data_IF_274636036189
#
_entry.id   IF_274636036189
#
_cell.length_a   1.000
_cell.length_b   1.000
_cell.length_c   1.000
_cell.angle_alpha   90.00
_cell.angle_beta   90.00
_cell.angle_gamma   90.00
#
_symmetry.space_group_name_H-M   'P 1'
#
loop_
_entity.id
_entity.type
_entity.pdbx_description
1 polymer ?
#
# COMPACT_ATOMS: atom_id res chain seq x y z
N UNK A 1 41.00 76.46 -6.55
CA UNK A 1 42.87 76.93 -5.41
C UNK A 1 43.15 75.30 -5.58
N UNK A 2 44.83 74.90 -5.87
CA UNK A 2 45.49 75.98 -5.91
C UNK A 2 47.02 74.57 -6.02
N UNK A 3 47.58 74.75 -7.06
CA UNK A 3 47.95 75.22 -8.24
C UNK A 3 49.34 74.69 -9.16
N UNK A 4 49.88 75.30 -10.18
CA UNK A 4 50.73 75.14 -10.58
C UNK A 4 52.24 76.14 -10.49
N UNK A 5 53.46 75.19 -10.35
CA UNK A 5 54.57 75.56 -11.28
C UNK A 5 55.59 74.86 -11.61
N UNK A 6 56.10 74.45 -12.47
CA UNK A 6 57.12 75.75 -13.63
C UNK A 6 58.11 75.98 -13.18
N UNK A 7 59.07 75.68 -14.05
CA UNK A 7 60.47 75.98 -14.63
C UNK A 7 61.44 75.78 -13.17
N UNK A 8 63.04 75.19 -13.83
CA UNK A 8 63.69 75.85 -15.29
C UNK A 8 64.75 74.69 -15.43
N UNK A 9 65.14 74.48 -16.79
CA UNK A 9 65.73 75.17 -17.60
C UNK A 9 67.16 75.14 -17.36
N UNK A 10 68.27 74.25 -18.17
CA UNK A 10 69.29 74.27 -18.41
C UNK A 10 69.90 73.02 -18.99
N UNK A 11 71.01 72.88 -20.36
CA UNK A 11 71.30 74.03 -21.20
C UNK A 11 71.82 73.32 -21.94
N UNK A 12 72.30 74.21 -23.21
CA UNK A 12 72.77 73.74 -24.52
C UNK A 12 73.82 72.88 -24.70
N UNK A 13 73.71 71.92 -25.90
CA UNK A 13 75.19 72.23 -27.19
C UNK A 13 74.31 71.73 -28.35
N UNK A 14 75.53 71.35 -29.66
CA UNK A 14 74.55 71.92 -30.68
C UNK A 14 75.26 70.71 -31.52
N UNK A 15 74.25 70.43 -32.76
CA UNK A 15 74.56 69.48 -34.07
C UNK A 15 75.72 70.46 -35.09
N UNK A 16 75.85 69.72 -36.04
CA UNK A 16 75.26 68.65 -36.87
C UNK A 16 76.29 67.64 -37.34
N UNK A 17 75.57 66.88 -38.72
CA UNK A 17 75.69 66.77 -40.14
C UNK A 17 75.02 65.32 -40.47
N UNK A 18 74.85 65.82 -41.73
CA UNK A 18 73.40 64.62 -42.80
C UNK A 18 74.64 64.10 -43.33
N UNK A 19 74.05 62.82 -43.88
CA UNK A 19 73.77 62.66 -45.32
C UNK A 19 72.64 62.01 -46.05
N UNK A 20 71.56 62.46 -46.99
CA UNK A 20 71.25 61.77 -47.70
C UNK A 20 71.43 60.41 -48.62
N UNK A 21 70.10 60.30 -48.85
CA UNK A 21 69.42 59.30 -50.02
C UNK A 21 69.24 57.86 -49.37
N UNK A 22 68.60 56.62 -49.63
CA UNK A 22 68.68 55.88 -50.30
C UNK A 22 66.83 55.48 -50.65
N UNK A 23 66.56 55.96 -51.56
CA UNK A 23 65.21 55.58 -52.30
C UNK A 23 65.19 54.39 -52.84
N UNK A 24 64.54 53.31 -52.50
CA UNK A 24 64.50 51.79 -53.42
C UNK A 24 64.31 50.83 -52.72
N UNK A 25 65.04 51.01 -51.48
CA UNK A 25 64.75 49.64 -50.17
C UNK A 25 63.16 49.77 -49.65
N UNK A 26 63.00 50.50 -49.18
CA UNK A 26 61.52 51.23 -48.93
C UNK A 26 60.52 50.38 -49.16
N UNK A 27 60.34 50.11 -50.64
CA UNK A 27 59.16 49.94 -51.32
C UNK A 27 59.05 48.34 -51.30
N UNK A 28 60.32 47.53 -51.30
CA UNK A 28 60.37 45.98 -51.03
C UNK A 28 60.23 45.53 -49.59
N UNK A 29 60.90 46.30 -48.42
CA UNK A 29 60.21 46.22 -47.12
C UNK A 29 58.86 46.07 -46.88
N UNK A 30 58.89 47.02 -46.94
CA UNK A 30 56.63 47.24 -46.78
C UNK A 30 55.84 46.34 -47.72
N UNK A 31 56.80 45.82 -48.75
CA UNK A 31 55.72 44.41 -49.22
C UNK A 31 56.26 43.36 -48.90
N UNK A 32 57.62 42.83 -48.64
CA UNK A 32 57.86 41.83 -47.06
C UNK A 32 57.22 41.97 -45.94
N UNK A 33 56.78 42.91 -45.62
CA UNK A 33 56.19 42.85 -43.88
C UNK A 33 55.04 42.94 -44.34
N UNK A 34 54.10 43.60 -45.12
CA UNK A 34 53.02 43.23 -45.49
C UNK A 34 52.58 41.75 -46.02
N UNK A 35 53.45 40.92 -46.29
CA UNK A 35 53.23 39.86 -46.63
C UNK A 35 53.67 38.49 -45.45
N UNK A 36 54.05 39.06 -44.50
CA UNK A 36 55.11 38.63 -43.25
C UNK A 36 53.67 38.89 -42.27
N UNK A 37 53.06 40.55 -42.34
CA UNK A 37 51.60 40.31 -41.03
C UNK A 37 50.21 40.06 -42.16
N UNK A 38 50.21 39.04 -43.26
CA UNK A 38 49.39 38.86 -43.76
C UNK A 38 49.36 37.11 -43.64
N UNK A 39 50.62 36.71 -43.49
CA UNK A 39 50.69 35.48 -42.86
C UNK A 39 50.62 34.93 -41.73
N UNK A 40 51.20 35.89 -40.62
CA UNK A 40 50.46 35.82 -39.09
C UNK A 40 48.78 35.83 -38.85
N UNK A 41 48.66 36.67 -39.87
CA UNK A 41 46.65 36.56 -40.22
C UNK A 41 46.40 35.66 -40.15
N UNK A 42 46.49 34.88 -41.44
CA UNK A 42 46.37 33.68 -41.83
C UNK A 42 46.69 32.44 -40.48
N UNK A 43 47.51 32.60 -40.01
CA UNK A 43 47.75 31.58 -38.84
C UNK A 43 46.81 31.68 -37.61
N UNK A 44 46.72 32.88 -37.51
CA UNK A 44 45.78 33.45 -36.29
C UNK A 44 44.47 32.88 -36.87
N UNK A 45 44.11 32.53 -37.93
CA UNK A 45 42.72 32.45 -38.89
C UNK A 45 42.75 31.13 -38.14
N UNK A 46 43.74 30.14 -38.92
CA UNK A 46 43.42 28.91 -39.06
C UNK A 46 43.21 28.26 -36.85
N UNK A 47 44.18 28.97 -36.53
CA UNK A 47 44.25 28.61 -35.01
C UNK A 47 42.52 28.99 -34.49
N UNK A 48 41.76 30.15 -34.89
CA UNK A 48 40.64 30.35 -34.51
C UNK A 48 39.58 29.21 -34.86
N UNK A 49 39.80 28.89 -35.84
CA UNK A 49 38.78 28.14 -36.81
C UNK A 49 38.82 26.89 -36.40
N UNK A 50 40.03 26.30 -35.80
CA UNK A 50 40.22 25.41 -34.86
C UNK A 50 39.93 25.45 -33.65
N UNK A 51 40.01 26.26 -32.71
CA UNK A 51 39.03 26.18 -31.53
C UNK A 51 37.92 26.84 -31.50
N UNK A 52 37.48 26.99 -32.70
CA UNK A 52 35.74 27.33 -32.97
C UNK A 52 35.21 26.35 -33.33
N UNK A 53 36.25 24.98 -34.10
CA UNK A 53 35.77 23.89 -34.99
C UNK A 53 35.41 22.65 -33.24
N UNK A 54 36.68 22.72 -32.13
CA UNK A 54 36.78 22.19 -31.44
C UNK A 54 35.74 22.17 -30.50
N UNK A 55 35.31 23.52 -29.95
CA UNK A 55 34.52 24.07 -28.91
C UNK A 55 33.28 23.27 -29.75
N UNK A 56 33.08 24.04 -30.99
CA UNK A 56 31.72 23.47 -32.05
C UNK A 56 31.17 21.67 -31.43
N UNK A 57 32.30 20.97 -31.70
CA UNK A 57 31.99 19.92 -31.73
C UNK A 57 31.91 18.93 -30.05
N UNK A 58 32.85 19.52 -29.29
CA UNK A 58 32.10 19.74 -27.55
C UNK A 58 30.99 20.03 -27.15
N UNK A 59 30.88 21.23 -27.55
CA UNK A 59 29.23 22.21 -27.65
C UNK A 59 28.09 20.66 -27.67
N UNK A 60 28.44 20.78 -29.17
CA UNK A 60 27.52 19.29 -29.94
C UNK A 60 27.04 18.60 -29.44
N UNK A 61 28.19 17.55 -28.61
CA UNK A 61 28.60 16.28 -27.22
C UNK A 61 27.59 16.59 -26.50
N UNK A 62 27.75 17.98 -25.65
CA UNK A 62 26.97 18.01 -24.53
C UNK A 62 25.81 18.82 -24.96
N UNK A 63 25.36 18.76 -26.19
CA UNK A 63 24.15 19.08 -26.47
C UNK A 63 23.11 17.67 -26.62
N UNK A 64 24.19 16.68 -27.51
CA UNK A 64 23.30 15.34 -27.26
C UNK A 64 23.40 14.96 -26.06
N UNK A 65 24.06 15.07 -25.29
CA UNK A 65 24.19 14.35 -23.84
C UNK A 65 23.00 15.03 -22.70
N UNK A 66 22.85 15.69 -22.92
CA UNK A 66 21.49 17.12 -22.72
C UNK A 66 20.44 16.36 -22.89
N UNK A 67 20.01 16.38 -24.32
CA UNK A 67 18.89 15.91 -25.09
C UNK A 67 18.93 14.33 -24.57
N UNK A 68 19.40 13.67 -24.27
CA UNK A 68 19.69 12.17 -23.79
C UNK A 68 18.98 11.94 -22.44
N UNK A 69 19.32 13.09 -21.53
CA UNK A 69 19.29 13.25 -20.58
C UNK A 69 17.76 13.62 -19.97
N UNK A 70 16.98 14.76 -21.07
CA UNK A 70 15.66 15.04 -20.99
C UNK A 70 14.93 14.44 -21.93
N UNK A 71 15.52 13.52 -22.70
CA UNK A 71 14.19 12.73 -23.11
C UNK A 71 14.25 11.33 -21.96
N UNK A 72 15.12 10.73 -21.26
CA UNK A 72 15.28 9.79 -20.84
C UNK A 72 14.60 10.34 -18.88
N UNK A 73 14.73 11.57 -18.87
CA UNK A 73 13.87 11.83 -17.34
C UNK A 73 13.21 13.02 -17.32
N UNK A 74 12.44 13.51 -18.62
CA UNK A 74 11.80 13.80 -18.24
C UNK A 74 10.54 13.21 -19.69
N UNK A 75 11.17 12.71 -20.91
CA UNK A 75 9.67 12.22 -21.43
C UNK A 75 9.37 11.03 -21.51
N UNK A 76 9.98 9.87 -20.97
CA UNK A 76 9.93 8.59 -20.83
C UNK A 76 9.05 8.61 -19.63
N UNK A 77 8.94 9.21 -18.32
CA UNK A 77 8.69 9.34 -16.95
C UNK A 77 7.33 9.65 -17.22
N UNK A 78 7.11 10.57 -18.54
CA UNK A 78 5.80 10.79 -18.52
C UNK A 78 4.71 10.62 -19.41
N UNK A 79 4.75 9.30 -19.91
CA UNK A 79 4.12 8.83 -20.49
C UNK A 79 2.70 8.26 -19.92
N UNK A 80 1.43 8.32 -20.51
CA UNK A 80 0.18 7.87 -19.41
C UNK A 80 0.10 6.31 -19.67
N UNK A 81 -0.12 6.08 -18.27
CA UNK A 81 -0.39 4.63 -18.20
C UNK A 81 -1.92 4.06 -18.21
N UNK A 82 -2.94 5.15 -17.62
CA UNK A 82 -3.93 5.03 -17.32
C UNK A 82 -4.58 6.64 -16.74
N UNK A 83 -5.83 6.60 -16.88
CA UNK A 83 -6.92 7.99 -16.50
C UNK A 83 -8.15 7.62 -16.26
N UNK A 84 -8.19 8.40 -14.67
CA UNK A 84 -10.07 8.04 -14.19
C UNK A 84 -10.35 10.16 -14.47
N UNK A 85 -11.24 10.47 -15.35
CA UNK A 85 -11.74 11.54 -15.13
C UNK A 85 -10.61 12.09 -15.38
N UNK A 86 -10.59 13.34 -14.54
CA UNK A 86 -9.22 14.23 -14.45
C UNK A 86 -7.94 13.66 -14.49
N UNK A 87 -8.14 12.78 -13.23
CA UNK A 87 -6.77 12.44 -12.98
C UNK A 87 -5.87 11.24 -14.15
N UNK A 88 -4.69 11.51 -14.76
CA UNK A 88 -4.04 10.79 -15.36
C UNK A 88 -2.74 10.24 -14.92
N UNK A 89 -2.44 8.76 -14.56
CA UNK A 89 -1.41 7.98 -14.18
C UNK A 89 0.02 7.56 -15.14
N UNK A 90 0.95 8.77 -14.61
CA UNK A 90 2.04 8.68 -15.85
C UNK A 90 3.12 7.48 -14.88
N UNK A 91 4.46 7.14 -16.21
CA UNK A 91 4.87 5.83 -15.69
C UNK A 91 5.42 6.04 -14.23
N UNK A 92 6.13 7.85 -14.09
CA UNK A 92 6.59 8.00 -13.00
C UNK A 92 5.56 7.29 -11.94
N UNK A 93 4.21 8.14 -11.86
CA UNK A 93 3.74 7.84 -10.60
C UNK A 93 3.02 6.53 -10.50
N UNK A 94 3.13 5.23 -11.40
CA UNK A 94 2.84 3.86 -11.62
C UNK A 94 3.95 3.40 -10.81
N UNK A 95 5.18 4.05 -11.21
CA UNK A 95 6.53 3.05 -10.55
C UNK A 95 6.24 3.56 -9.05
N UNK A 96 6.06 4.42 -9.06
CA UNK A 96 5.74 4.62 -7.21
C UNK A 96 4.59 4.44 -6.70
N UNK A 97 3.52 3.76 -7.53
CA UNK A 97 2.48 3.28 -6.21
C UNK A 97 2.68 1.35 -6.68
N UNK A 98 3.70 1.00 -7.80
CA UNK A 98 4.33 -0.76 -7.47
C UNK A 98 4.87 -0.45 -6.15
N UNK A 99 5.69 0.58 -5.97
CA UNK A 99 6.79 0.70 -4.86
C UNK A 99 5.97 0.82 -3.25
N UNK A 100 4.84 1.46 -3.40
CA UNK A 100 3.52 1.43 -2.47
C UNK A 100 2.66 0.29 -2.27
N UNK A 101 2.44 -0.58 -3.31
CA UNK A 101 2.03 -2.04 -3.13
C UNK A 101 3.37 -3.05 -2.59
N UNK A 102 4.27 -3.09 -3.30
CA UNK A 102 5.43 -3.81 -2.33
C UNK A 102 5.71 -3.33 -0.90
N UNK A 103 5.79 -2.25 -0.62
CA UNK A 103 5.33 -1.90 0.86
C UNK A 103 4.23 -1.99 1.46
N UNK A 104 3.29 -1.82 1.28
CA UNK A 104 1.93 -2.57 1.88
C UNK A 104 2.25 -3.83 1.83
N UNK A 105 2.92 -5.03 0.72
CA UNK A 105 2.88 -6.66 1.19
C UNK A 105 4.04 -6.91 2.20
N UNK A 106 5.20 -5.97 2.32
CA UNK A 106 6.22 -6.18 3.74
C UNK A 106 5.33 -5.78 4.67
N UNK A 107 4.57 -5.05 4.72
CA UNK A 107 3.71 -4.03 6.36
C UNK A 107 3.25 -5.22 6.50
N UNK A 108 2.17 -6.00 5.82
CA UNK A 108 1.51 -7.33 5.47
C UNK A 108 1.85 -8.40 6.66
N UNK A 109 3.00 -8.40 5.62
CA UNK A 109 3.97 -9.87 6.44
C UNK A 109 4.20 -9.71 7.36
N UNK A 110 4.89 -8.66 8.34
CA UNK A 110 4.99 -8.33 9.56
C UNK A 110 4.01 -8.00 10.24
N UNK A 111 3.09 -7.90 9.70
CA UNK A 111 1.83 -7.59 10.61
C UNK A 111 1.09 -9.64 11.09
N UNK A 112 1.58 -9.80 10.28
CA UNK A 112 0.65 -11.60 10.21
C UNK A 112 2.24 -12.31 10.81
N UNK A 113 3.82 -11.90 11.13
CA UNK A 113 4.63 -12.21 11.80
C UNK A 113 4.22 -12.35 12.90
N UNK A 114 4.10 -10.90 13.19
CA UNK A 114 3.05 -10.27 15.12
C UNK A 114 2.52 -11.02 15.13
N UNK A 115 0.97 -11.22 14.72
CA UNK A 115 0.08 -12.12 14.91
C UNK A 115 0.26 -13.65 15.30
N UNK A 116 1.51 -13.99 14.45
CA UNK A 116 1.72 -15.14 14.64
C UNK A 116 3.09 -16.06 14.99
N UNK A 117 3.55 -14.63 16.20
CA UNK A 117 5.01 -15.09 16.80
C UNK A 117 5.11 -15.66 17.52
N UNK A 118 4.05 -16.69 18.50
CA UNK A 118 3.39 -17.86 19.03
C UNK A 118 3.73 -19.21 18.56
N UNK A 119 3.92 -18.95 16.75
CA UNK A 119 3.75 -20.27 16.45
C UNK A 119 4.79 -20.29 15.22
N UNK A 120 6.13 -20.95 15.56
CA UNK A 120 7.09 -21.12 14.68
C UNK A 120 7.04 -21.56 13.36
N UNK A 121 6.15 -22.78 13.24
CA UNK A 121 5.72 -23.12 12.15
C UNK A 121 5.17 -22.64 11.02
N UNK A 122 4.50 -21.18 11.42
CA UNK A 122 4.13 -20.52 10.38
C UNK A 122 4.72 -19.19 10.39
N UNK A 123 5.46 -18.58 11.51
CA UNK A 123 6.10 -17.44 11.21
C UNK A 123 7.45 -17.73 10.79
N UNK A 124 8.20 -19.10 10.32
CA UNK A 124 8.84 -19.35 9.29
C UNK A 124 8.77 -19.53 8.09
N UNK A 125 7.06 -19.26 7.53
CA UNK A 125 6.79 -19.34 6.40
C UNK A 125 6.95 -17.54 5.42
N UNK A 126 6.64 -16.86 6.69
CA UNK A 126 6.51 -15.19 6.69
C UNK A 126 7.93 -14.81 7.06
N UNK A 127 9.05 -15.28 7.79
CA UNK A 127 10.48 -14.55 7.90
C UNK A 127 11.24 -14.88 6.61
N UNK A 128 11.52 -14.08 5.94
CA UNK A 128 12.26 -13.88 5.09
C UNK A 128 12.04 -13.37 3.99
N UNK A 129 11.11 -13.08 3.73
CA UNK A 129 10.09 -12.56 2.43
C UNK A 129 10.44 -11.24 1.68
N UNK A 130 11.26 -10.68 2.36
CA UNK A 130 11.88 -8.69 1.86
C UNK A 130 12.76 -9.14 1.04
N UNK A 131 13.93 -10.08 1.48
CA UNK A 131 14.48 -10.03 -0.03
C UNK A 131 14.58 -9.82 -1.36
N UNK A 132 13.21 -11.07 -1.58
CA UNK A 132 12.27 -11.34 -2.57
C UNK A 132 12.01 -10.44 -3.12
N UNK A 133 11.07 -9.44 -2.33
CA UNK A 133 10.18 -8.39 -2.51
C UNK A 133 11.35 -6.91 -2.69
N UNK A 134 12.32 -7.37 -2.38
CA UNK A 134 13.87 -6.08 -2.57
C UNK A 134 14.46 -6.19 -4.06
N UNK A 135 14.17 -7.43 -4.15
CA UNK A 135 14.69 -7.27 -5.77
C UNK A 135 13.44 -7.35 -6.66
N UNK A 136 12.25 -7.48 -6.26
CA UNK A 136 11.64 -7.59 -7.21
C UNK A 136 11.13 -5.49 -6.95
N UNK A 137 11.12 -4.65 -6.08
CA UNK A 137 11.35 -3.79 -6.14
C UNK A 137 12.41 -3.00 -7.13
N UNK A 138 13.92 -3.67 -7.70
CA UNK A 138 14.73 -3.33 -8.16
C UNK A 138 14.83 -3.67 -9.35
N UNK A 139 13.14 -4.97 -9.91
CA UNK A 139 12.95 -5.00 -11.54
C UNK A 139 11.96 -4.00 -12.03
N UNK A 140 11.21 -3.14 -11.03
CA UNK A 140 10.26 -2.21 -11.54
C UNK A 140 10.23 -1.24 -12.48
N UNK A 141 12.08 -0.94 -12.75
CA UNK A 141 11.88 -0.26 -13.99
C UNK A 141 11.60 -0.87 -15.31
N UNK A 142 12.46 -2.17 -15.41
CA UNK A 142 12.41 -3.46 -16.60
C UNK A 142 10.98 -3.97 -16.21
N UNK A 143 10.39 -4.40 -15.32
CA UNK A 143 9.13 -5.02 -15.55
C UNK A 143 7.97 -4.65 -16.59
N UNK A 144 7.34 -5.49 -16.83
CA UNK A 144 6.35 -4.78 -17.89
C UNK A 144 4.94 -4.52 -17.10
N UNK A 145 4.13 -3.84 -17.62
CA UNK A 145 2.97 -2.99 -16.63
C UNK A 145 2.25 -4.32 -16.11
N UNK A 146 2.03 -4.21 -14.62
CA UNK A 146 0.98 -5.10 -13.88
C UNK A 146 -0.37 -4.52 -13.81
N UNK A 147 -0.85 -5.07 -14.63
CA UNK A 147 -2.56 -4.49 -14.78
C UNK A 147 -2.94 -4.67 -12.89
N UNK A 148 -2.89 -5.18 -12.33
CA UNK A 148 -3.19 -5.38 -10.96
C UNK A 148 -3.15 -4.08 -10.36
N UNK A 149 -1.94 -3.26 -10.41
CA UNK A 149 -1.38 -2.19 -9.76
C UNK A 149 -1.92 -0.90 -10.37
N UNK A 150 -2.47 -1.23 -11.77
CA UNK A 150 -3.04 -0.09 -12.69
C UNK A 150 -4.93 -0.18 -11.92
N UNK A 151 -5.37 -1.51 -11.83
CA UNK A 151 -6.89 -1.34 -11.61
C UNK A 151 -7.18 -0.92 -9.84
N UNK A 152 -6.09 -1.17 -9.30
CA UNK A 152 -6.20 -0.43 -7.39
C UNK A 152 -5.75 0.69 -7.81
N UNK A 153 -5.17 1.19 -8.47
CA UNK A 153 -4.97 2.96 -8.66
C UNK A 153 -6.21 3.43 -9.47
N UNK A 154 -6.87 2.90 -10.39
CA UNK A 154 -8.18 3.61 -10.92
C UNK A 154 -9.43 3.24 -10.01
N UNK A 155 -9.47 1.95 -8.74
CA UNK A 155 -10.68 1.81 -8.43
C UNK A 155 -10.19 3.17 -6.88
N UNK A 156 -9.08 2.97 -6.58
CA UNK A 156 -8.91 4.14 -5.33
C UNK A 156 -9.26 5.76 -5.63
N UNK A 157 -9.03 5.99 -7.01
CA UNK A 157 -9.45 7.19 -7.73
C UNK A 157 -10.70 7.28 -7.90
N UNK A 158 -11.37 6.09 -7.98
CA UNK A 158 -13.10 6.44 -8.25
C UNK A 158 -13.73 6.13 -6.82
N UNK A 159 -13.37 5.53 -6.20
CA UNK A 159 -13.67 5.79 -4.41
C UNK A 159 -13.49 6.89 -4.24
N UNK A 160 -12.69 7.68 -4.02
CA UNK A 160 -11.96 9.06 -3.40
C UNK A 160 -12.99 9.96 -4.66
N UNK A 161 -13.02 10.00 -5.95
CA UNK A 161 -13.39 10.96 -6.74
C UNK A 161 -15.65 10.67 -6.10
N UNK A 162 -16.00 9.41 -6.18
CA UNK A 162 -17.10 9.20 -5.51
C UNK A 162 -17.83 9.60 -4.32
N UNK A 163 -16.62 9.46 -3.12
CA UNK A 163 -16.77 10.11 -1.69
C UNK A 163 -16.47 11.68 -1.93
N UNK A 164 -15.60 12.07 -2.47
CA UNK A 164 -15.82 13.82 -2.29
C UNK A 164 -17.07 13.88 -3.24
N UNK A 165 -17.54 13.48 -4.17
CA UNK A 165 -19.18 14.32 -4.81
C UNK A 165 -20.26 14.15 -3.72
N UNK A 166 -20.22 13.09 -2.81
CA UNK A 166 -21.28 12.71 -1.76
C UNK A 166 -20.76 13.42 -0.47
N UNK A 167 -19.65 14.41 -0.58
CA UNK A 167 -19.14 15.34 0.55
C UNK A 167 -18.61 14.65 1.84
N UNK A 168 -17.76 13.40 1.15
CA UNK A 168 -17.47 12.52 2.51
C UNK A 168 -15.82 12.88 2.33
N UNK A 169 -15.20 13.16 2.81
CA UNK A 169 -13.66 13.70 3.50
C UNK A 169 -13.16 13.04 4.58
N UNK A 170 -11.88 12.40 4.20
CA UNK A 170 -11.22 11.75 5.68
C UNK A 170 -9.59 12.84 5.59
N UNK A 171 -9.78 12.87 7.08
CA UNK A 171 -8.77 13.85 7.53
C UNK A 171 -7.45 12.91 8.02
N UNK A 172 -6.41 13.84 7.78
CA UNK A 172 -4.88 12.96 8.32
C UNK A 172 -4.89 12.36 9.93
N UNK A 173 -5.73 13.32 10.54
CA UNK A 173 -5.61 12.47 11.97
C UNK A 173 -6.44 11.16 11.97
N UNK A 174 -7.67 11.45 11.26
CA UNK A 174 -8.27 10.11 11.60
C UNK A 174 -7.40 8.91 10.63
N UNK A 175 -6.89 9.11 9.92
CA UNK A 175 -6.20 8.19 9.65
C UNK A 175 -4.93 7.68 10.27
N UNK A 176 -4.00 8.40 11.05
CA UNK A 176 -3.53 8.30 12.06
C UNK A 176 -3.97 7.55 13.24
N UNK A 177 -4.91 7.92 13.82
CA UNK A 177 -6.21 7.34 14.90
C UNK A 177 -6.47 5.85 14.47
N UNK A 178 -6.51 5.46 13.17
CA UNK A 178 -7.52 4.00 12.82
C UNK A 178 -5.68 3.44 12.20
N UNK A 179 -4.61 3.96 11.74
CA UNK A 179 -3.62 3.27 11.67
C UNK A 179 -2.79 2.84 12.79
N UNK A 180 -2.63 3.92 14.11
CA UNK A 180 -2.18 3.56 15.20
C UNK A 180 -3.44 2.39 15.87
N UNK A 181 -5.20 2.49 15.51
CA UNK A 181 -5.38 1.86 16.46
C UNK A 181 -5.48 0.05 15.99
N UNK A 182 -5.20 -0.34 14.53
CA UNK A 182 -4.87 -0.95 13.99
C UNK A 182 -3.19 -2.42 14.40
N UNK A 183 -2.60 -0.77 14.43
CA UNK A 183 -0.68 -1.59 14.15
C UNK A 183 -0.16 -1.04 14.98
N UNK A 184 -0.75 -0.33 16.28
CA UNK A 184 -0.23 0.15 17.30
C UNK A 184 -0.09 -1.24 18.29
N UNK A 185 -0.90 -2.20 18.79
CA UNK A 185 -0.74 -3.63 19.40
C UNK A 185 0.30 -4.18 18.78
N UNK A 186 0.94 -4.03 17.48
CA UNK A 186 1.90 -5.17 16.88
C UNK A 186 3.29 -4.34 16.69
N UNK A 187 3.17 -3.12 16.87
CA UNK A 187 4.39 -2.12 16.25
C UNK A 187 4.83 -1.76 17.18
N UNK A 188 4.36 -1.01 18.36
CA UNK A 188 4.33 -0.17 19.48
C UNK A 188 4.72 -1.28 20.73
N UNK A 189 5.32 -1.14 22.03
CA UNK A 189 5.60 -1.31 23.36
C UNK A 189 4.45 -1.32 23.79
N UNK A 190 3.91 -2.80 24.95
CA UNK A 190 2.62 -2.22 24.95
C UNK A 190 2.74 -0.97 26.65
N UNK A 191 1.96 -0.11 26.51
CA UNK A 191 1.92 0.76 27.46
C UNK A 191 2.07 0.27 28.76
N UNK A 192 3.49 1.40 29.34
CA UNK A 192 3.86 1.27 30.80
C UNK A 192 2.46 1.35 31.71
N UNK A 193 1.78 0.41 32.39
CA UNK A 193 0.66 1.05 33.14
C UNK A 193 1.30 1.22 34.84
N UNK A 194 1.37 3.15 34.55
CA UNK A 194 1.89 3.52 35.65
C UNK A 194 1.22 3.00 36.99
N UNK A 195 1.78 2.40 38.10
CA UNK A 195 0.52 1.90 39.15
C UNK A 195 -0.11 2.92 39.75
N UNK A 196 -1.43 2.75 39.19
CA UNK A 196 -2.92 3.46 39.74
C UNK A 196 -2.32 3.41 41.56
N UNK A 197 -2.18 4.73 42.25
CA UNK A 197 -2.52 4.75 43.66
C UNK A 197 -3.55 4.06 44.27
N UNK A 198 -3.21 2.72 44.49
CA UNK A 198 -4.27 1.89 45.43
C UNK A 198 -4.62 2.70 46.84
N UNK A 199 -6.21 3.04 46.49
CA UNK A 199 -6.42 3.93 47.60
C UNK A 199 -6.78 2.72 48.89
N UNK A 200 -5.88 2.66 50.05
CA UNK A 200 -5.98 1.71 50.81
C UNK A 200 -7.42 2.16 51.51
N UNK A 201 -8.12 1.43 51.61
CA UNK A 201 -9.38 1.39 52.27
C UNK A 201 -9.27 0.51 53.62
N UNK A 202 -9.49 1.35 54.91
CA UNK A 202 -9.22 0.47 56.14
C UNK A 202 -9.96 -0.53 56.30
N UNK A 203 -9.81 -1.55 56.81
CA UNK A 203 -10.98 -2.46 57.11
C UNK A 203 -10.96 -2.25 58.57
N UNK A 204 -12.68 -2.10 58.78
CA UNK A 204 -12.82 -2.11 60.96
C UNK A 204 -13.10 -3.16 60.59
N UNK A 205 -12.24 -3.87 61.90
CA UNK A 205 -12.77 -5.15 62.56
C UNK A 205 -14.31 -5.36 63.31
N UNK A 206 -14.34 -6.82 63.69
CA UNK A 206 -15.45 -7.23 64.61
C UNK A 206 -15.46 -8.92 64.34
N UNK A 207 -15.45 -9.17 65.96
CA UNK A 207 -16.09 -10.65 65.96
C UNK A 207 -15.33 -12.11 64.96
N UNK A 208 -14.18 -12.54 65.90
CA UNK A 208 -14.44 -14.04 65.76
C UNK A 208 -14.85 -14.84 66.30
N UNK A 209 -15.63 -16.23 66.19
CA UNK A 209 -15.47 -17.21 67.43
C UNK A 209 -15.76 -18.30 66.17
N UNK A 210 -14.95 -19.61 67.05
CA UNK A 210 -14.01 -20.65 66.71
C UNK A 210 -15.36 -21.47 66.63
N UNK A 211 -14.64 -23.05 65.60
CA UNK A 211 -15.50 -24.33 65.92
C UNK A 211 -15.36 -25.10 66.92
N UNK A 212 -16.33 -26.16 66.97
CA UNK A 212 -16.52 -26.86 67.97
C UNK A 212 -17.18 -28.28 67.10
N UNK A 213 -16.29 -29.43 67.04
CA UNK A 213 -16.14 -30.75 66.97
C UNK A 213 -17.56 -31.23 67.35
N UNK A 214 -18.33 -32.49 66.85
CA UNK A 214 -18.83 -34.25 67.83
C UNK A 214 -19.49 -34.48 66.17
N UNK A 215 -19.47 -35.91 66.41
CA UNK A 215 -19.40 -36.78 65.40
C UNK A 215 -21.13 -37.65 65.32
N UNK A 216 -21.24 -38.45 64.44
CA UNK A 216 -22.09 -39.68 64.28
C UNK A 216 -23.98 -39.31 64.25
N UNK A 217 -24.23 -39.51 63.42
CA UNK A 217 -25.32 -40.97 63.02
C UNK A 217 -25.57 -41.01 61.75
N UNK A 218 -26.30 -42.18 61.40
CA UNK A 218 -27.04 -42.55 60.62
C UNK A 218 -28.53 -42.08 60.48
N UNK A 219 -29.05 -41.49 59.46
CA UNK A 219 -31.01 -40.89 59.19
C UNK A 219 -31.20 -41.03 57.67
N UNK A 220 -32.20 -41.83 57.01
CA UNK A 220 -32.36 -41.56 56.16
C UNK A 220 -33.48 -40.64 55.96
N UNK A 221 -33.89 -39.16 55.46
CA UNK A 221 -34.71 -38.89 55.02
C UNK A 221 -35.67 -38.39 53.93
N UNK A 222 -36.38 -39.24 53.01
CA UNK A 222 -36.56 -39.04 51.84
C UNK A 222 -37.89 -37.84 52.39
N UNK A 223 -37.17 -36.53 51.20
CA UNK A 223 -38.29 -35.78 50.30
C UNK A 223 -37.67 -34.89 49.96
N UNK A 224 -38.43 -34.46 49.03
CA UNK A 224 -38.76 -32.99 48.13
C UNK A 224 -37.53 -32.65 47.20
N UNK A 225 -37.75 -31.87 46.01
CA UNK A 225 -37.08 -30.97 45.17
C UNK A 225 -36.86 -29.67 45.19
N UNK A 226 -35.99 -29.81 45.67
CA UNK A 226 -35.12 -28.14 46.16
C UNK A 226 -34.99 -27.34 44.57
N UNK A 227 -35.46 -26.10 44.87
CA UNK A 227 -35.60 -25.35 43.57
C UNK A 227 -33.39 -25.30 42.67
N UNK A 228 -33.19 -25.27 41.56
CA UNK A 228 -32.24 -24.74 41.14
C UNK A 228 -31.96 -23.19 41.36
N UNK A 229 -30.45 -23.37 42.11
CA UNK A 229 -29.96 -22.15 42.31
C UNK A 229 -30.15 -20.94 40.71
N UNK A 230 -30.43 -19.45 40.86
CA UNK A 230 -30.92 -18.83 40.12
C UNK A 230 -29.14 -18.93 39.72
N UNK A 231 -29.02 -18.56 38.89
CA UNK A 231 -27.30 -18.21 38.25
C UNK A 231 -27.25 -16.82 38.21
N UNK A 232 -26.73 -16.26 39.42
CA UNK A 232 -26.06 -15.37 39.54
C UNK A 232 -25.13 -15.05 38.50
N UNK A 233 -25.69 -13.83 37.46
CA UNK A 233 -24.90 -13.19 36.24
C UNK A 233 -23.43 -12.78 37.15
N UNK A 234 -22.91 -13.20 36.84
CA UNK A 234 -21.43 -12.30 37.05
C UNK A 234 -21.34 -11.80 36.35
N UNK A 235 -21.62 -10.18 36.52
CA UNK A 235 -21.05 -9.17 35.63
C UNK A 235 -20.19 -9.13 34.60
N UNK A 236 -20.59 -9.10 33.24
CA UNK A 236 -19.55 -9.53 31.91
C UNK A 236 -18.55 -8.30 32.47
N UNK A 237 -17.20 -8.85 32.32
CA UNK A 237 -15.69 -7.92 32.48
C UNK A 237 -16.06 -7.29 30.95
N UNK A 238 -15.87 -5.98 31.63
CA UNK A 238 -16.03 -4.29 31.04
C UNK A 238 -14.59 -4.07 30.22
N UNK A 239 -14.39 -4.50 28.89
CA UNK A 239 -13.12 -4.51 28.43
C UNK A 239 -12.88 -2.69 28.62
N UNK A 240 -11.85 -2.38 29.24
CA UNK A 240 -11.14 -0.92 29.64
C UNK A 240 -10.62 -0.48 28.12
N UNK A 241 -11.32 -0.21 27.31
CA UNK A 241 -10.81 0.30 26.11
C UNK A 241 -9.73 1.23 26.17
N UNK A 242 -8.62 0.95 26.14
CA UNK A 242 -7.46 1.57 26.05
C UNK A 242 -7.78 2.84 25.09
N UNK A 243 -7.55 3.77 25.91
CA UNK A 243 -7.66 5.14 25.43
C UNK A 243 -7.07 5.42 24.12
N UNK A 244 -8.16 6.24 22.53
CA UNK A 244 -7.35 6.21 21.90
C UNK A 244 -6.79 7.63 21.94
N UNK A 245 -5.40 7.61 21.19
CA UNK A 245 -4.83 8.07 21.13
C UNK A 245 -5.28 10.03 20.83
N UNK A 246 -4.76 11.07 21.02
CA UNK A 246 -4.54 12.38 20.46
C UNK A 246 -4.17 12.24 19.00
N UNK A 247 -4.56 13.51 18.38
CA UNK A 247 -3.89 13.57 17.10
C UNK A 247 -2.49 13.63 16.97
N UNK A 248 -1.82 14.40 17.85
CA UNK A 248 -0.45 14.34 17.85
C UNK A 248 0.35 13.56 18.27
N UNK A 249 -0.08 12.48 19.34
CA UNK A 249 0.18 11.61 20.00
C UNK A 249 0.05 10.34 18.38
N UNK A 250 -1.30 10.06 17.73
CA UNK A 250 -1.33 9.25 16.95
C UNK A 250 -0.28 9.83 15.66
N UNK A 251 -0.01 10.62 15.43
CA UNK A 251 1.37 11.04 14.46
C UNK A 251 2.68 10.60 15.13
N UNK A 252 2.90 11.05 16.26
CA UNK A 252 4.02 10.49 16.58
C UNK A 252 4.42 9.28 16.82
N UNK A 253 3.25 8.07 16.98
CA UNK A 253 2.95 6.50 17.04
C UNK A 253 2.93 6.35 15.63
N UNK A 254 2.46 6.79 14.48
CA UNK A 254 2.55 6.07 13.62
C UNK A 254 3.59 6.52 13.22
N UNK A 255 5.03 7.82 13.18
CA UNK A 255 6.04 7.60 13.33
C UNK A 255 7.02 6.46 13.91
N UNK A 256 6.82 6.14 15.06
CA UNK A 256 7.23 5.00 15.93
C UNK A 256 7.08 3.40 14.83
N UNK A 257 5.46 3.54 14.64
CA UNK A 257 5.37 2.20 13.15
C UNK A 257 6.01 1.99 12.27
N UNK A 258 6.31 3.05 11.65
CA UNK A 258 6.64 3.37 10.76
C UNK A 258 8.39 3.02 10.61
N UNK A 259 8.97 3.71 11.74
CA UNK A 259 10.70 3.05 11.94
C UNK A 259 10.79 2.07 12.76
N UNK A 260 9.99 1.08 13.52
CA UNK A 260 10.08 -0.35 13.75
C UNK A 260 10.05 -1.25 12.75
N UNK A 261 8.98 -0.84 11.65
CA UNK A 261 8.52 -1.37 10.45
C UNK A 261 9.42 -1.15 9.35
N UNK A 262 10.34 -0.22 9.20
CA UNK A 262 11.47 -0.34 8.25
C UNK A 262 12.50 -0.70 8.96
N UNK A 263 13.03 -0.76 10.66
CA UNK A 263 13.71 -1.41 11.21
C UNK A 263 14.00 -3.27 11.01
N UNK A 264 12.06 -3.49 10.74
CA UNK A 264 12.71 -5.44 10.37
C UNK A 264 12.80 -5.31 9.21
N UNK A 265 12.54 -4.43 8.71
CA UNK A 265 12.36 -4.58 7.08
C UNK A 265 14.01 -4.79 6.40
N UNK A 266 15.12 -3.90 7.27
CA UNK A 266 16.67 -3.71 7.02
C UNK A 266 16.88 -4.93 8.25
N UNK A 267 16.44 -5.80 9.06
CA UNK A 267 16.76 -6.80 9.89
C UNK A 267 17.01 -7.97 9.11
N UNK A 268 15.46 -8.34 8.28
CA UNK A 268 15.72 -9.30 7.15
C UNK A 268 16.60 -9.09 5.73
N UNK A 269 16.81 -7.79 5.61
CA UNK A 269 17.43 -8.02 4.54
C UNK A 269 19.35 -8.19 4.62
N UNK A 270 19.71 -7.59 5.78
CA UNK A 270 20.90 -7.97 6.91
C UNK A 270 21.96 -9.25 5.93
N UNK A 271 21.06 -10.29 6.37
CA UNK A 271 21.29 -11.35 5.73
C UNK A 271 22.08 -11.82 4.65
N UNK A 272 21.45 -11.14 3.58
CA UNK A 272 21.45 -10.79 2.22
C UNK A 272 22.70 -9.79 1.67
N UNK A 273 22.92 -8.80 2.65
CA UNK A 273 23.85 -7.94 2.68
C UNK A 273 23.41 -7.30 1.10
N UNK A 274 22.03 -6.91 0.80
CA UNK A 274 21.32 -6.17 0.15
C UNK A 274 20.75 -4.73 0.84
N UNK A 275 20.97 -3.50 0.01
CA UNK A 275 20.22 -2.27 0.63
C UNK A 275 19.13 -2.31 0.87
N UNK A 276 18.25 -1.60 1.13
CA UNK A 276 17.03 -1.09 0.94
C UNK A 276 16.74 -0.67 0.17
N UNK A 277 15.53 -0.65 -0.68
CA UNK A 277 14.93 -0.46 -1.84
C UNK A 277 13.62 0.52 -1.93
N UNK A 278 12.94 0.04 -0.73
CA UNK A 278 11.79 1.04 -0.51
C UNK A 278 12.56 1.84 0.83
N UNK A 279 11.79 2.93 1.25
CA UNK A 279 12.31 3.91 2.12
C UNK A 279 10.98 4.34 3.19
N UNK A 280 10.77 4.40 4.36
CA UNK A 280 10.17 5.10 5.24
C UNK A 280 9.31 5.70 4.91
N UNK A 281 9.46 6.53 3.93
CA UNK A 281 8.09 7.56 3.15
C UNK A 281 7.58 6.15 2.12
N UNK A 282 7.64 5.37 1.48
CA UNK A 282 7.59 4.19 0.72
C UNK A 282 6.14 3.96 1.32
N UNK A 283 6.64 3.37 2.94
CA UNK A 283 5.90 2.56 4.00
C UNK A 283 4.67 3.23 4.73
N UNK A 284 5.13 4.73 5.10
CA UNK A 284 4.17 6.08 5.40
C UNK A 284 2.86 6.26 4.28
N UNK A 285 3.54 6.51 3.29
CA UNK A 285 2.73 7.02 1.87
C UNK A 285 1.57 5.44 1.68
N UNK A 286 2.35 4.28 1.55
CA UNK A 286 1.47 2.93 1.80
C UNK A 286 0.44 3.00 2.39
N UNK A 287 0.85 2.91 3.90
CA UNK A 287 -0.27 3.01 4.51
C UNK A 287 -1.38 3.49 5.01
N UNK A 288 -0.81 4.94 4.37
CA UNK A 288 -2.17 5.95 4.71
C UNK A 288 -2.87 5.93 3.80
N UNK A 289 -2.51 5.80 2.16
CA UNK A 289 -3.37 5.18 1.25
C UNK A 289 -4.24 3.76 1.51
N UNK A 290 -3.52 3.15 2.01
CA UNK A 290 -4.51 1.99 2.28
C UNK A 290 -5.76 2.34 3.33
N UNK A 291 -5.15 2.97 4.44
CA UNK A 291 -6.10 3.22 5.79
C UNK A 291 -7.26 4.51 5.38
N UNK A 292 -6.63 5.38 4.51
CA UNK A 292 -7.72 6.46 3.92
C UNK A 292 -8.74 5.77 3.24
N UNK A 293 -8.62 4.68 2.26
CA UNK A 293 -9.55 3.73 1.79
C UNK A 293 -10.54 3.22 2.20
N UNK A 294 -10.08 2.19 3.65
CA UNK A 294 -10.53 1.63 4.62
C UNK A 294 -11.79 3.07 5.41
N UNK A 295 -11.35 4.11 5.53
CA UNK A 295 -12.13 5.04 6.04
C UNK A 295 -13.06 5.79 5.09
N UNK A 296 -12.69 6.09 3.77
CA UNK A 296 -13.44 6.47 2.88
C UNK A 296 -14.39 5.26 2.75
N UNK A 297 -14.49 3.74 2.59
CA UNK A 297 -15.18 2.62 2.50
C UNK A 297 -16.27 2.88 3.57
N UNK A 298 -15.65 2.79 4.83
CA UNK A 298 -16.26 3.14 6.65
C UNK A 298 -17.48 4.02 6.17
N UNK A 299 -16.92 4.87 5.96
CA UNK A 299 -17.94 6.74 5.45
C UNK A 299 -18.84 6.38 4.60
N UNK A 300 -18.69 5.78 3.49
CA UNK A 300 -19.75 5.29 2.41
C UNK A 300 -20.97 3.96 3.00
N UNK A 301 -20.01 3.25 4.00
CA UNK A 301 -20.93 2.69 4.47
C UNK A 301 -22.37 3.12 5.47
N UNK A 302 -21.37 3.56 6.42
CA UNK A 302 -22.03 4.95 7.27
C UNK A 302 -23.09 5.54 6.82
N UNK A 303 -22.99 6.40 5.65
CA UNK A 303 -24.01 6.99 4.81
C UNK A 303 -25.10 6.49 4.30
N UNK A 304 -24.85 5.07 3.40
CA UNK A 304 -25.18 4.40 3.03
C UNK A 304 -26.83 3.26 3.90
N UNK A 305 -25.85 3.02 4.72
CA UNK A 305 -26.70 1.69 5.67
C UNK A 305 -26.50 2.52 6.80
N UNK A 306 -26.88 3.56 7.43
CA UNK A 306 -27.01 4.29 9.01
C UNK A 306 -27.45 3.55 9.86
N UNK A 307 -26.87 2.67 10.66
CA UNK A 307 -26.87 1.86 11.79
C UNK A 307 -28.63 2.54 12.64
N UNK A 308 -28.48 3.78 12.67
CA UNK A 308 -30.11 3.82 13.18
C UNK A 308 -31.06 4.03 12.28
N UNK A 309 -31.01 3.31 11.44
CA UNK A 309 -32.00 2.59 10.05
C UNK A 309 -32.09 1.24 9.87
N UNK A 310 -31.28 0.89 10.25
CA UNK A 310 -31.76 -0.71 9.92
C UNK A 310 -31.80 -1.51 11.16
N UNK A 311 -32.85 -1.64 11.38
CA UNK A 311 -33.73 -2.36 11.88
C UNK A 311 -33.25 -4.27 11.64
N UNK A 312 -32.43 -4.88 11.78
CA UNK A 312 -32.42 -6.13 11.69
C UNK A 312 -33.95 -6.70 11.32
N UNK A 313 -33.67 -7.82 10.67
CA UNK A 313 -35.60 -8.42 10.95
C UNK A 313 -35.02 -9.60 11.65
N UNK A 314 -35.79 -9.41 13.18
CA UNK A 314 -36.16 -10.22 14.20
C UNK A 314 -37.09 -11.41 13.44
N UNK A 315 -37.59 -11.15 12.26
CA UNK A 315 -38.11 -12.43 11.75
C UNK A 315 -36.98 -13.26 11.08
N UNK A 316 -36.59 -14.80 11.24
CA UNK A 316 -35.70 -15.38 10.61
C UNK A 316 -36.48 -15.18 9.24
N UNK A 317 -35.55 -14.81 8.04
CA UNK A 317 -35.71 -15.07 6.56
C UNK A 317 -35.24 -16.86 6.79
N UNK A 318 -35.88 -17.92 7.13
CA UNK A 318 -35.97 -18.48 6.80
C UNK A 318 -35.72 -18.88 5.07
N UNK A 319 -34.57 -18.51 4.59
CA UNK A 319 -35.24 -19.24 3.04
C UNK A 319 -35.00 -20.55 2.84
N UNK A 320 -36.74 -20.45 3.03
CA UNK A 320 -36.90 -22.39 2.76
C UNK A 320 -36.67 -22.32 1.03
N UNK A 321 -35.10 -23.47 1.25
CA UNK A 321 -35.42 -23.68 0.02
C UNK A 321 -36.32 -24.81 -0.23
N UNK A 322 -37.24 -25.04 -1.32
CA UNK A 322 -37.73 -26.20 -1.86
C UNK A 322 -37.53 -27.14 -3.14
N UNK A 323 -37.60 -28.45 -2.70
CA UNK A 323 -36.10 -29.04 -3.27
C UNK A 323 -37.04 -30.00 -3.95
N UNK A 324 -36.79 -30.73 -5.56
CA UNK A 324 -37.30 -31.81 -5.97
C UNK A 324 -36.08 -32.22 -6.04
N UNK A 325 -36.36 -33.60 -5.56
CA UNK A 325 -35.44 -34.98 -5.90
C UNK A 325 -35.26 -35.73 -6.73
N UNK A 326 -34.73 -35.75 -8.11
CA UNK A 326 -35.11 -37.20 -8.70
C UNK A 326 -33.72 -37.97 -8.58
N UNK A 327 -34.23 -39.35 -8.53
CA UNK A 327 -33.10 -40.72 -8.33
C UNK A 327 -32.53 -41.11 -9.73
N UNK A 328 -31.62 -41.45 -9.64
CA UNK A 328 -30.47 -42.39 -10.89
C UNK A 328 -30.55 -43.66 -10.02
N UNK A 329 -31.07 -44.76 -10.83
CA UNK A 329 -31.10 -45.81 -10.50
C UNK A 329 -29.79 -46.60 -11.51
N UNK A 330 -28.51 -46.79 -10.63
CA UNK A 330 -27.75 -47.70 -11.17
C UNK A 330 -27.84 -49.13 -10.69
N UNK A 331 -27.78 -50.21 -11.61
CA UNK A 331 -28.19 -51.38 -11.48
C UNK A 331 -25.98 -52.05 -11.33
N UNK A 332 -26.48 -52.96 -9.91
CA UNK A 332 -25.40 -53.74 -9.66
C UNK A 332 -24.35 -53.99 -10.76
N UNK A 333 -23.03 -53.48 -10.62
CA UNK A 333 -22.26 -53.88 -12.17
C UNK A 333 -22.10 -53.26 -13.35
N UNK A 334 -23.02 -52.35 -12.99
CA UNK A 334 -23.06 -51.07 -14.38
C UNK A 334 -22.01 -50.56 -14.68
N UNK A 335 -21.51 -50.52 -16.16
CA UNK A 335 -20.10 -49.91 -16.38
C UNK A 335 -20.82 -48.63 -16.15
N UNK A 336 -19.28 -47.66 -16.66
CA UNK A 336 -19.47 -46.57 -16.33
C UNK A 336 -19.83 -45.41 -17.60
N UNK A 337 -19.87 -46.42 -18.85
CA UNK A 337 -21.06 -45.63 -19.99
C UNK A 337 -22.39 -45.67 -19.62
N UNK A 338 -22.88 -47.15 -18.99
CA UNK A 338 -24.44 -47.03 -18.81
C UNK A 338 -24.48 -46.44 -17.56
N UNK A 339 -23.87 -45.68 -16.30
CA UNK A 339 -24.18 -45.59 -15.11
C UNK A 339 -24.31 -43.17 -15.78
N UNK A 340 -22.67 -43.27 -16.69
CA UNK A 340 -23.46 -41.73 -17.34
C UNK A 340 -24.59 -41.54 -18.24
N UNK A 341 -25.11 -42.84 -19.15
CA UNK A 341 -26.22 -42.60 -19.76
C UNK A 341 -27.47 -42.28 -18.42
N UNK A 342 -27.77 -43.45 -17.66
CA UNK A 342 -28.29 -43.02 -16.58
C UNK A 342 -28.40 -41.79 -15.95
N UNK A 343 -27.63 -41.07 -15.42
CA UNK A 343 -27.14 -39.58 -15.33
C UNK A 343 -27.56 -38.50 -15.82
N UNK A 344 -27.50 -38.75 -17.36
CA UNK A 344 -27.63 -37.98 -18.31
C UNK A 344 -29.08 -37.83 -18.68
N UNK A 345 -30.02 -39.10 -18.87
CA UNK A 345 -31.55 -39.49 -18.81
C UNK A 345 -32.29 -38.63 -17.65
N UNK A 346 -32.09 -38.42 -16.23
CA UNK A 346 -32.33 -37.82 -14.96
C UNK A 346 -31.81 -36.25 -15.24
N UNK A 347 -30.74 -36.49 -15.58
CA UNK A 347 -30.53 -34.54 -15.41
C UNK A 347 -31.29 -34.13 -16.84
N UNK A 348 -31.93 -34.77 -17.95
CA UNK A 348 -32.74 -34.12 -18.72
C UNK A 348 -34.09 -34.03 -17.90
N UNK A 349 -34.58 -34.72 -17.07
CA UNK A 349 -35.91 -34.84 -16.28
C UNK A 349 -35.73 -33.61 -15.38
N UNK A 350 -34.44 -33.56 -14.50
CA UNK A 350 -34.49 -32.69 -13.71
C UNK A 350 -34.29 -30.83 -14.65
N UNK A 351 -33.59 -31.03 -15.78
CA UNK A 351 -33.54 -29.62 -16.51
C UNK A 351 -35.46 -29.27 -17.12
N UNK A 352 -36.09 -30.29 -17.24
CA UNK A 352 -37.73 -29.91 -17.62
C UNK A 352 -38.39 -29.16 -16.79
N UNK A 353 -38.14 -30.40 -15.55
CA UNK A 353 -38.90 -29.94 -13.90
C UNK A 353 -38.54 -28.40 -13.86
N UNK A 354 -36.98 -27.73 -13.71
CA UNK A 354 -36.91 -26.68 -13.57
C UNK A 354 -36.67 -25.68 -14.30
N UNK A 355 -37.12 -26.22 -15.70
CA UNK A 355 -38.08 -25.08 -16.53
C UNK A 355 -39.11 -24.95 -16.35
N UNK A 356 -40.16 -25.88 -16.03
CA UNK A 356 -41.43 -25.92 -15.70
C UNK A 356 -41.54 -24.85 -14.23
N UNK A 357 -41.07 -25.06 -13.43
CA UNK A 357 -41.02 -24.34 -12.05
C UNK A 357 -40.40 -22.73 -12.64
N UNK A 358 -39.60 -22.58 -13.81
CA UNK A 358 -39.40 -21.10 -14.17
C UNK A 358 -40.70 -20.69 -14.85
N UNK A 359 -41.35 -21.44 -15.82
CA UNK A 359 -42.77 -21.24 -15.95
C UNK A 359 -43.96 -21.04 -15.42
N UNK A 360 -43.35 -20.61 -14.14
CA UNK A 360 -44.49 -20.55 -12.92
C UNK A 360 -45.27 -21.42 -12.47
N UNK A 361 -45.25 -22.80 -13.01
CA UNK A 361 -45.60 -23.75 -12.33
C UNK A 361 -46.01 -23.98 -10.75
N UNK A 362 -46.97 -24.31 -10.02
CA UNK A 362 -47.05 -24.88 -8.81
C UNK A 362 -45.94 -25.87 -8.27
N UNK A 363 -45.19 -25.55 -7.43
CA UNK A 363 -44.13 -26.22 -7.28
C UNK A 363 -44.70 -27.46 -6.18
N UNK A 364 -45.86 -27.20 -5.50
CA UNK A 364 -46.18 -28.56 -4.71
C UNK A 364 -46.58 -29.95 -5.77
N UNK A 365 -47.51 -28.97 -6.73
CA UNK A 365 -48.26 -29.88 -7.83
C UNK A 365 -46.48 -30.83 -8.52
N UNK A 366 -46.01 -30.11 -8.74
CA UNK A 366 -44.61 -30.38 -9.45
C UNK A 366 -43.90 -31.35 -8.84
N UNK A 367 -43.62 -31.22 -7.45
CA UNK A 367 -42.83 -31.76 -6.73
C UNK A 367 -43.54 -33.23 -6.36
N UNK A 368 -45.18 -33.20 -6.27
CA UNK A 368 -45.86 -34.03 -6.14
C UNK A 368 -46.01 -35.06 -7.41
N UNK A 369 -45.68 -34.34 -8.49
CA UNK A 369 -45.46 -35.69 -9.50
C UNK A 369 -44.36 -36.27 -9.62
N UNK A 370 -43.11 -35.27 -9.70
CA UNK A 370 -42.01 -35.65 -10.42
C UNK A 370 -40.69 -36.24 -9.25
N UNK A 371 -41.22 -35.79 -7.73
CA UNK A 371 -40.32 -36.14 -6.81
C UNK A 371 -40.27 -37.65 -6.24
N UNK A 372 -38.55 -38.24 -6.01
CA UNK A 372 -38.22 -39.37 -6.13
C UNK A 372 -38.12 -39.13 -3.97
N UNK A 373 -38.56 -38.64 -3.85
CA UNK A 373 -38.34 -38.03 -1.85
C UNK A 373 -38.74 -39.87 -1.15
N UNK A 374 -37.49 -40.40 -0.39
CA UNK A 374 -37.63 -41.37 0.06
C UNK A 374 -39.18 -41.27 1.42
N UNK A 375 -39.30 -40.08 1.53
CA UNK A 375 -40.40 -39.76 2.63
C UNK A 375 -41.61 -40.52 2.26
N UNK A 376 -41.64 -40.64 0.70
CA UNK A 376 -43.40 -41.40 0.37
C UNK A 376 -42.93 -42.90 -0.13
N UNK A 377 -41.98 -43.40 -0.32
CA UNK A 377 -41.52 -44.53 -0.22
C UNK A 377 -42.14 -45.77 1.02
N UNK A 378 -42.14 -45.05 2.31
CA UNK A 378 -42.96 -45.72 3.23
C UNK A 378 -44.15 -45.61 3.29
N UNK A 379 -45.34 -44.98 2.65
CA UNK A 379 -46.38 -45.17 2.77
C UNK A 379 -47.54 -46.29 1.89
N UNK A 380 -46.18 -46.90 1.20
CA UNK A 380 -47.14 -47.87 -0.02
C UNK A 380 -46.47 -49.23 0.31
N UNK A 381 -46.38 -49.55 1.74
CA UNK A 381 -45.82 -51.27 1.91
C UNK A 381 -46.57 -51.50 3.48
N UNK A 382 -47.70 -51.74 3.64
CA UNK A 382 -48.12 -52.69 4.21
C UNK A 382 -49.68 -53.16 4.10
#
# INVERSE_FOLDING_TARGET
>A
MTETPKKSQEGREAAPKNPARTGGAASAAVTAERRRSKRRLAEDQRQRRVWALLGGTLGAVILVLLAGLIYDQVWVPSRPVASVGSTTLNTRDYRQEQRHAFARQVAQNFQLLGLFAGNAQISGQFAGQSPGINQQVRAIGDAPVNEETVNQWIERELKTQGANAEGITVTQDEINQELVGDLGQIFLPPPVIAPTATTTLTPTTEATLEPTLAATAAVIPTAELTPTPEVTTTPEATATLQPTPGPTEAADQVGQIIDELFRRYEIELAPSRADPELSKDDFRNALSAQYREQAITRKVQEKLVPDAGFTPSTEPERVSARQVLIAVALSEGASQEESDASFNEALLQAQAVAEELRGGADFAAVAAAESDDAARRTMVVS
#
